data_IF_600883955425
#
_entry.id   IF_600883955425
#
_cell.length_a   1.000
_cell.length_b   1.000
_cell.length_c   1.000
_cell.angle_alpha   90.00
_cell.angle_beta   90.00
_cell.angle_gamma   90.00
#
_symmetry.space_group_name_H-M   'P 1'
#
loop_
_entity.id
_entity.type
_entity.pdbx_description
1 polymer ?
#
# COMPACT_ATOMS: atom_id res chain seq x y z
N UNK A 1 -31.52 4.49 13.16
CA UNK A 1 -30.24 5.84 12.50
C UNK A 1 -28.90 4.45 12.77
N UNK A 2 -28.48 4.48 11.77
CA UNK A 2 -27.17 3.66 11.87
C UNK A 2 -26.51 4.40 11.69
N UNK A 3 -25.32 5.03 12.60
CA UNK A 3 -23.91 5.69 12.62
C UNK A 3 -23.95 5.84 11.39
N UNK A 4 -22.86 7.07 11.28
CA UNK A 4 -21.74 6.97 10.22
C UNK A 4 -20.83 6.15 10.08
N UNK A 5 -20.68 4.48 9.55
CA UNK A 5 -19.52 3.99 9.57
C UNK A 5 -18.22 4.88 9.34
N UNK A 6 -17.60 4.56 9.85
CA UNK A 6 -16.14 5.41 9.86
C UNK A 6 -15.12 4.04 9.40
N UNK A 7 -15.25 4.12 8.02
CA UNK A 7 -14.09 3.69 6.94
C UNK A 7 -12.74 4.62 6.70
N UNK A 8 -12.22 3.90 6.80
CA UNK A 8 -10.26 3.79 6.57
C UNK A 8 -10.68 3.93 4.23
N UNK A 9 -10.40 5.24 4.23
CA UNK A 9 -10.44 5.34 2.77
C UNK A 9 -9.17 4.69 2.08
N UNK A 10 -9.48 3.63 0.96
CA UNK A 10 -8.26 3.26 0.00
C UNK A 10 -7.86 4.54 -0.83
N UNK A 11 -6.73 4.61 -0.83
CA UNK A 11 -5.99 5.74 -1.13
C UNK A 11 -6.05 5.76 -3.31
N UNK A 12 -5.82 6.71 -3.89
CA UNK A 12 -6.07 6.95 -5.28
C UNK A 12 -4.75 6.04 -5.64
N UNK A 13 -4.74 5.77 -7.24
CA UNK A 13 -3.22 5.34 -7.53
C UNK A 13 -2.84 6.72 -8.42
N UNK A 14 -3.50 7.56 -8.83
CA UNK A 14 -2.84 8.60 -9.44
C UNK A 14 -2.80 8.17 -10.75
N UNK A 15 -3.04 7.00 -11.21
CA UNK A 15 -3.45 6.35 -12.86
C UNK A 15 -3.70 7.65 -13.87
N UNK A 16 -3.59 8.05 -14.68
CA UNK A 16 -4.84 8.67 -15.60
C UNK A 16 -4.58 8.52 -16.98
N UNK A 17 -4.02 7.50 -17.37
CA UNK A 17 -4.00 6.85 -18.51
C UNK A 17 -4.23 5.20 -18.63
N UNK A 18 -4.82 4.69 -19.86
CA UNK A 18 -5.32 3.14 -20.32
C UNK A 18 -4.47 2.91 -21.19
N UNK A 19 -3.94 1.63 -21.23
CA UNK A 19 -3.01 1.21 -21.82
C UNK A 19 -3.42 -0.41 -22.55
N UNK A 20 -3.13 -0.98 -23.52
CA UNK A 20 -3.25 -2.14 -24.26
C UNK A 20 -2.40 -3.29 -23.63
N UNK A 21 -2.48 -4.31 -24.59
CA UNK A 21 -1.72 -5.60 -23.89
C UNK A 21 -0.25 -5.20 -23.88
N UNK A 22 0.27 -4.24 -25.16
CA UNK A 22 1.59 -4.20 -25.88
C UNK A 22 1.81 -2.62 -24.74
N UNK A 23 1.39 -2.14 -24.29
CA UNK A 23 1.32 -0.87 -23.38
C UNK A 23 1.73 0.25 -24.35
N UNK A 24 0.83 0.14 -25.56
CA UNK A 24 0.25 1.38 -25.88
C UNK A 24 -0.74 2.27 -25.46
N UNK A 25 -0.88 3.57 -25.38
CA UNK A 25 -1.58 4.46 -24.90
C UNK A 25 -3.04 3.65 -25.47
N UNK A 26 -4.33 4.10 -24.72
CA UNK A 26 -5.85 3.77 -25.69
C UNK A 26 -6.52 4.81 -24.66
N UNK A 27 -8.18 5.42 -24.96
CA UNK A 27 -8.60 5.90 -24.53
C UNK A 27 -8.95 4.94 -23.60
N UNK A 28 -9.50 5.34 -22.73
CA UNK A 28 -9.86 5.09 -20.82
C UNK A 28 -11.35 4.13 -21.15
N UNK A 29 -12.37 4.97 -21.56
CA UNK A 29 -13.89 4.71 -21.38
C UNK A 29 -13.85 3.45 -21.19
N UNK A 30 -14.45 2.83 -21.01
CA UNK A 30 -15.02 1.41 -20.85
C UNK A 30 -14.31 -0.04 -20.87
N UNK A 31 -12.69 0.33 -20.11
CA UNK A 31 -12.06 -0.56 -20.61
C UNK A 31 -11.98 -1.31 -19.24
N UNK A 32 -12.49 -0.89 -18.02
CA UNK A 32 -12.41 -0.98 -17.00
C UNK A 32 -10.85 -0.89 -15.98
N UNK A 33 -10.12 0.25 -16.64
CA UNK A 33 -9.00 0.09 -16.30
C UNK A 33 -8.58 1.33 -14.67
N UNK A 34 -7.71 1.07 -14.02
CA UNK A 34 -7.68 1.83 -13.02
C UNK A 34 -8.15 3.44 -12.99
N UNK A 35 -7.31 4.13 -14.24
CA UNK A 35 -7.60 4.89 -14.87
C UNK A 35 -9.24 5.34 -15.45
N UNK A 36 -9.87 4.28 -16.15
CA UNK A 36 -11.21 4.81 -16.35
C UNK A 36 -11.97 4.47 -15.27
N UNK A 37 -11.71 4.79 -13.98
CA UNK A 37 -12.49 5.50 -13.38
C UNK A 37 -12.12 6.82 -12.82
N UNK A 38 -13.23 7.65 -12.24
CA UNK A 38 -13.03 8.86 -11.41
C UNK A 38 -11.93 8.77 -9.76
N UNK A 39 -10.87 8.93 -9.69
CA UNK A 39 -10.35 9.09 -8.53
C UNK A 39 -10.82 10.13 -7.63
N UNK A 40 -10.81 9.66 -5.73
CA UNK A 40 -11.01 10.88 -5.01
C UNK A 40 -10.13 11.91 -5.70
N UNK A 41 -10.63 13.49 -5.30
CA UNK A 41 -9.61 14.52 -5.47
C UNK A 41 -8.44 14.53 -4.65
N UNK A 42 -7.09 14.68 -4.69
CA UNK A 42 -6.21 14.83 -3.70
C UNK A 42 -5.96 16.36 -3.14
N UNK A 43 -5.37 16.38 -2.07
CA UNK A 43 -5.15 18.23 -1.62
C UNK A 43 -4.38 18.89 -2.55
N UNK A 44 -4.32 20.50 -2.79
CA UNK A 44 -3.84 20.92 -3.67
C UNK A 44 -3.31 22.45 -3.20
N UNK A 45 -1.70 22.20 -2.62
CA UNK A 45 -0.97 21.35 -2.86
C UNK A 45 -0.75 20.02 -1.97
N UNK A 46 -0.53 18.97 -2.72
CA UNK A 46 -0.34 17.85 -1.66
C UNK A 46 0.67 17.68 -0.88
N UNK A 47 1.71 18.37 -0.92
CA UNK A 47 3.11 18.51 -0.36
C UNK A 47 3.06 19.80 0.16
N UNK A 48 3.48 20.28 1.15
CA UNK A 48 3.73 21.48 1.75
C UNK A 48 4.80 22.12 2.70
N UNK A 49 6.27 22.28 2.11
CA UNK A 49 7.38 23.03 3.00
C UNK A 49 6.80 23.88 4.60
N UNK A 50 7.42 23.09 5.40
CA UNK A 50 6.95 23.97 6.31
C UNK A 50 8.21 24.99 7.18
N UNK A 51 7.61 26.21 7.59
CA UNK A 51 8.68 26.78 8.27
C UNK A 51 9.51 25.27 9.51
N UNK A 52 10.73 25.71 9.31
CA UNK A 52 11.81 24.86 9.87
C UNK A 52 12.62 23.54 8.96
N UNK A 53 11.73 23.56 7.62
CA UNK A 53 12.24 22.80 6.37
C UNK A 53 11.54 21.27 6.24
N UNK A 54 10.78 20.59 7.13
CA UNK A 54 10.02 19.67 6.98
C UNK A 54 8.83 19.51 5.99
N UNK A 55 8.62 18.36 5.18
CA UNK A 55 7.29 18.61 4.10
C UNK A 55 6.31 17.88 4.77
N UNK A 56 5.25 18.46 4.94
CA UNK A 56 4.19 18.47 5.19
C UNK A 56 2.99 17.54 4.00
N UNK A 57 2.93 16.49 4.45
CA UNK A 57 1.57 16.13 3.45
C UNK A 57 0.30 16.33 3.59
N UNK A 58 -0.17 17.02 2.94
CA UNK A 58 -1.49 17.61 3.39
C UNK A 58 -2.59 15.89 3.12
N UNK A 59 -2.23 15.20 2.75
CA UNK A 59 -3.18 14.07 2.76
C UNK A 59 -3.19 13.07 3.97
N UNK A 60 -2.50 13.19 4.39
CA UNK A 60 -1.76 11.82 5.45
C UNK A 60 -1.97 13.17 6.86
N UNK A 61 -1.26 13.72 6.90
CA UNK A 61 -0.60 14.84 7.66
C UNK A 61 0.76 14.41 8.35
N UNK A 62 0.99 13.67 7.84
CA UNK A 62 2.83 13.16 8.22
C UNK A 62 4.03 14.05 7.73
N UNK A 63 4.73 14.50 8.70
CA UNK A 63 5.73 15.21 8.51
C UNK A 63 6.91 14.73 7.93
N UNK A 64 7.16 14.55 6.15
CA UNK A 64 8.16 14.02 5.74
C UNK A 64 9.93 14.76 5.79
N UNK A 65 11.02 14.29 6.10
CA UNK A 65 12.11 14.88 5.82
C UNK A 65 12.45 15.05 4.03
N UNK A 66 13.19 16.76 4.07
CA UNK A 66 12.78 16.90 3.35
C UNK A 66 13.84 16.22 1.79
N UNK A 67 15.21 16.04 2.69
CA UNK A 67 15.98 15.11 1.38
C UNK A 67 15.65 13.71 1.70
N UNK A 68 15.65 13.13 0.59
CA UNK A 68 15.02 11.46 0.88
C UNK A 68 16.13 10.58 1.23
N UNK A 69 17.29 10.83 0.66
CA UNK A 69 18.46 10.28 1.24
C UNK A 69 19.16 11.47 2.12
N UNK A 70 18.21 11.08 3.36
CA UNK A 70 18.76 11.96 4.42
C UNK A 70 20.22 11.54 4.97
N UNK A 71 20.74 10.44 4.88
CA UNK A 71 21.89 9.74 5.35
C UNK A 71 23.08 9.83 4.21
N UNK A 72 23.13 10.23 3.00
CA UNK A 72 24.01 10.07 2.22
C UNK A 72 24.50 8.83 1.89
N UNK A 73 24.26 7.54 2.39
CA UNK A 73 24.74 6.42 1.54
C UNK A 73 23.42 5.31 2.29
N UNK A 74 23.22 4.18 1.71
CA UNK A 74 22.31 3.06 2.05
C UNK A 74 23.04 2.49 3.21
N UNK A 75 21.86 1.73 4.38
CA UNK A 75 22.34 1.61 5.33
C UNK A 75 21.90 0.08 5.22
N UNK A 76 21.99 -0.62 6.61
CA UNK A 76 21.44 -1.76 7.08
C UNK A 76 20.10 -1.65 7.96
N UNK A 77 19.46 -1.99 8.22
CA UNK A 77 17.81 -1.76 8.89
C UNK A 77 18.95 -1.17 10.46
N UNK A 78 19.84 -2.22 11.06
CA UNK A 78 20.04 -1.65 12.21
C UNK A 78 20.54 0.14 12.67
N UNK A 79 21.40 -0.14 11.16
CA UNK A 79 22.01 1.45 11.36
C UNK A 79 21.11 2.40 10.87
N UNK A 80 20.21 1.91 10.12
CA UNK A 80 19.04 3.11 9.49
C UNK A 80 18.21 3.32 10.92
N UNK A 81 17.90 2.78 12.10
CA UNK A 81 17.18 2.89 12.97
C UNK A 81 18.33 3.57 13.98
N UNK A 82 19.48 3.33 13.96
CA UNK A 82 20.36 4.31 14.75
C UNK A 82 20.29 5.94 14.46
N UNK A 83 20.60 6.27 12.72
CA UNK A 83 20.82 7.32 12.16
C UNK A 83 19.65 8.23 12.61
N UNK A 84 18.13 7.45 12.54
CA UNK A 84 17.09 8.11 12.72
C UNK A 84 16.89 8.73 14.59
N UNK A 85 17.63 7.77 15.38
CA UNK A 85 17.77 8.01 16.85
C UNK A 85 19.02 9.30 17.06
N UNK A 86 20.09 9.25 16.03
CA UNK A 86 20.82 10.21 16.06
C UNK A 86 20.10 11.42 15.35
N UNK A 87 19.43 11.51 14.57
CA UNK A 87 18.50 12.64 14.01
C UNK A 87 17.48 13.44 15.14
N UNK A 88 17.15 12.40 15.84
CA UNK A 88 16.25 12.79 17.18
C UNK A 88 16.95 13.45 18.35
N UNK A 89 18.42 13.11 18.45
CA UNK A 89 19.23 13.31 19.76
C UNK A 89 19.52 15.22 19.19
N UNK A 90 19.95 15.60 18.31
CA UNK A 90 20.11 16.47 17.59
C UNK A 90 19.11 17.44 16.87
N UNK A 91 17.57 16.61 17.44
CA UNK A 91 16.75 17.62 17.05
C UNK A 91 16.49 18.14 16.05
N UNK A 92 17.07 17.13 14.79
CA UNK A 92 16.98 17.90 12.96
C UNK A 92 15.64 18.74 13.03
N UNK A 93 15.64 19.44 11.81
CA UNK A 93 14.43 20.35 12.08
C UNK A 93 13.53 20.77 13.02
N UNK A 94 13.67 20.90 14.23
CA UNK A 94 13.46 21.19 15.65
C UNK A 94 12.60 20.19 16.15
N UNK A 95 12.81 18.85 15.75
CA UNK A 95 12.02 17.58 15.69
C UNK A 95 12.96 16.39 16.24
N UNK A 96 12.18 15.74 17.39
CA UNK A 96 12.62 14.57 17.87
C UNK A 96 11.84 13.38 17.94
N UNK A 97 11.12 12.89 17.18
CA UNK A 97 9.92 11.94 16.95
C UNK A 97 9.94 11.81 15.42
N UNK A 98 11.40 11.38 14.72
CA UNK A 98 11.24 10.88 13.55
C UNK A 98 11.79 9.33 13.92
N UNK A 99 10.96 8.62 12.91
CA UNK A 99 11.03 7.28 12.31
C UNK A 99 11.13 7.34 10.89
N UNK A 100 11.55 5.48 11.03
CA UNK A 100 11.38 4.59 9.50
C UNK A 100 9.67 5.03 9.14
N UNK A 101 9.11 4.98 8.19
CA UNK A 101 7.89 4.77 7.61
C UNK A 101 7.34 3.45 7.88
N UNK A 102 6.74 3.34 8.29
CA UNK A 102 5.91 1.77 8.10
C UNK A 102 5.63 1.92 6.38
N UNK A 103 5.29 0.48 6.16
CA UNK A 103 5.00 0.09 4.61
C UNK A 103 3.96 0.92 4.50
N UNK A 104 2.79 1.37 5.00
CA UNK A 104 1.70 1.95 4.70
C UNK A 104 1.90 3.17 4.61
N UNK A 105 2.91 3.95 5.20
CA UNK A 105 3.19 5.32 4.90
C UNK A 105 3.68 5.83 4.28
N UNK A 106 4.97 4.75 3.82
CA UNK A 106 5.77 5.14 2.74
C UNK A 106 4.94 4.87 1.18
N UNK A 107 4.15 3.64 1.48
CA UNK A 107 3.21 4.10 0.14
C UNK A 107 2.15 5.30 -0.48
N UNK A 108 1.93 5.73 0.67
CA UNK A 108 1.32 6.87 0.74
C UNK A 108 1.57 7.95 0.08
N UNK A 109 2.77 8.23 -0.12
CA UNK A 109 3.72 9.43 -0.99
C UNK A 109 3.98 9.03 -2.42
N UNK A 110 3.35 7.39 -2.74
CA UNK A 110 3.91 6.85 -4.23
C UNK A 110 2.49 7.61 -4.60
N UNK A 111 3.26 7.50 -6.47
CA UNK A 111 2.09 7.80 -7.44
C UNK A 111 2.82 6.83 -8.39
N UNK A 112 1.30 5.54 -8.95
CA UNK A 112 1.24 4.50 -9.95
C UNK A 112 1.42 5.69 -10.81
N UNK A 113 1.16 6.50 -11.36
CA UNK A 113 0.93 7.27 -12.42
C UNK A 113 2.15 8.25 -12.58
N UNK A 114 3.12 7.77 -11.74
CA UNK A 114 4.83 8.63 -12.21
C UNK A 114 5.74 7.30 -11.98
N UNK A 115 7.20 7.81 -12.60
CA UNK A 115 8.16 6.81 -12.34
C UNK A 115 9.22 7.48 -12.56
N UNK A 116 10.77 7.04 -11.79
CA UNK A 116 11.96 8.19 -11.93
C UNK A 116 11.84 9.25 -11.83
N UNK A 117 11.34 9.60 -10.39
CA UNK A 117 10.91 8.70 -9.16
C UNK A 117 9.39 8.80 -9.23
N UNK A 118 8.35 7.53 -9.19
CA UNK A 118 7.21 6.83 -8.95
C UNK A 118 6.69 7.64 -7.42
N UNK A 119 6.88 9.56 -7.75
CA UNK A 119 6.07 9.87 -6.53
C UNK A 119 5.36 11.52 -7.68
N UNK A 120 4.41 11.85 -7.34
CA UNK A 120 3.79 13.14 -7.63
C UNK A 120 4.74 14.12 -8.24
N UNK A 121 4.58 14.02 -9.59
CA UNK A 121 5.04 15.29 -10.37
C UNK A 121 5.94 16.86 -9.59
N UNK A 122 4.75 17.47 -8.47
CA UNK A 122 4.77 18.78 -7.76
C UNK A 122 5.52 18.15 -6.43
N UNK A 123 6.01 16.95 -5.97
CA UNK A 123 6.54 17.11 -4.91
C UNK A 123 7.74 17.80 -4.43
N UNK A 124 8.17 18.41 -3.19
CA UNK A 124 9.43 19.05 -2.87
C UNK A 124 10.28 18.81 -2.77
N UNK A 125 10.57 17.66 -2.79
CA UNK A 125 11.37 16.08 -2.22
C UNK A 125 12.75 16.09 -2.76
N UNK A 126 14.07 16.40 -1.89
CA UNK A 126 15.00 16.46 -2.74
C UNK A 126 16.21 15.27 -2.55
N UNK A 127 16.82 14.90 -3.17
CA UNK A 127 18.07 13.91 -3.61
C UNK A 127 17.01 12.79 -3.45
N UNK A 128 16.02 12.36 -3.98
CA UNK A 128 15.24 11.18 -4.40
C UNK A 128 15.97 10.34 -5.32
N UNK A 129 16.59 9.09 -4.65
CA UNK A 129 17.23 8.24 -5.42
C UNK A 129 16.17 7.04 -6.06
N UNK A 130 16.50 6.57 -7.01
CA UNK A 130 15.36 5.64 -7.59
C UNK A 130 15.10 4.02 -6.87
N UNK A 131 16.14 3.94 -6.51
CA UNK A 131 16.31 2.41 -5.91
C UNK A 131 15.40 1.99 -4.73
N UNK A 132 15.89 1.76 -3.27
CA UNK A 132 15.13 1.28 -2.41
C UNK A 132 15.34 2.06 -1.40
N UNK A 133 13.63 1.96 -0.54
CA UNK A 133 13.54 2.72 0.62
C UNK A 133 13.23 2.17 1.94
N UNK A 134 14.09 1.65 3.12
CA UNK A 134 13.74 1.07 4.13
C UNK A 134 11.96 1.64 4.62
N UNK A 135 11.45 0.59 5.05
CA UNK A 135 10.09 0.71 5.66
C UNK A 135 10.54 0.00 7.41
N UNK A 136 10.10 0.42 8.24
CA UNK A 136 10.31 -0.22 9.76
C UNK A 136 9.05 -1.22 9.89
N UNK A 137 8.51 -1.84 8.84
CA UNK A 137 7.81 -2.87 9.05
C UNK A 137 8.60 -3.89 8.27
N UNK A 138 8.36 -5.02 9.46
CA UNK A 138 9.07 -6.51 9.15
C UNK A 138 8.39 -7.53 8.64
N UNK A 139 8.97 -7.87 8.20
CA UNK A 139 8.57 -9.15 7.18
C UNK A 139 7.74 -10.64 7.98
N UNK A 140 6.38 -10.67 7.65
CA UNK A 140 5.96 -11.82 8.75
C UNK A 140 6.38 -13.21 8.34
N UNK A 141 7.00 -13.16 7.57
CA UNK A 141 7.10 -15.08 6.84
C UNK A 141 8.71 -15.20 7.02
N UNK A 142 10.03 -14.16 7.49
CA UNK A 142 10.77 -14.90 7.39
C UNK A 142 11.87 -13.45 8.37
N UNK A 143 12.12 -13.93 9.61
CA UNK A 143 12.69 -13.65 10.50
C UNK A 143 13.92 -12.75 9.87
N UNK A 144 14.11 -11.68 10.34
CA UNK A 144 16.10 -11.28 9.47
C UNK A 144 15.39 -10.00 8.13
N UNK A 145 14.24 -10.25 7.89
CA UNK A 145 14.06 -9.49 6.61
C UNK A 145 12.95 -8.39 7.04
N UNK A 146 13.14 -7.00 5.98
CA UNK A 146 12.23 -6.17 6.18
C UNK A 146 11.42 -5.61 5.04
N UNK A 147 10.74 -4.64 4.88
CA UNK A 147 9.57 -4.69 3.43
C UNK A 147 10.94 -2.98 3.46
N UNK A 148 10.63 -2.92 2.09
CA UNK A 148 11.51 -1.65 1.29
C UNK A 148 10.58 -1.39 -0.16
N UNK A 149 10.40 -0.36 -0.20
CA UNK A 149 9.51 0.39 -1.26
C UNK A 149 10.37 0.79 -2.62
N UNK A 150 10.54 0.51 -3.62
CA UNK A 150 11.56 0.82 -4.62
C UNK A 150 10.94 1.69 -5.31
N UNK A 151 11.39 3.39 -5.64
CA UNK A 151 10.61 4.75 -6.29
C UNK A 151 11.14 4.50 -7.87
N UNK A 152 11.78 3.65 -8.35
CA UNK A 152 11.98 3.81 -10.13
C UNK A 152 10.34 3.50 -10.16
N UNK A 153 9.62 2.23 -9.79
CA UNK A 153 8.68 1.76 -10.22
C UNK A 153 7.32 1.11 -9.68
N UNK A 154 7.72 2.05 -8.25
CA UNK A 154 6.92 1.83 -7.10
C UNK A 154 6.36 0.14 -6.63
N UNK A 155 7.33 -0.58 -6.71
CA UNK A 155 7.50 -1.28 -5.92
C UNK A 155 7.69 -1.98 -4.79
N UNK A 156 6.92 -2.78 -3.98
CA UNK A 156 7.03 -3.23 -2.89
C UNK A 156 6.94 -4.58 -2.48
N UNK A 157 8.84 -4.97 -2.25
CA UNK A 157 9.23 -6.26 -1.82
C UNK A 157 10.06 -6.22 -0.24
N UNK A 158 10.43 -7.15 0.55
CA UNK A 158 11.49 -7.24 1.43
C UNK A 158 12.80 -7.86 0.57
N UNK A 159 13.81 -7.11 2.35
CA UNK A 159 15.36 -7.65 1.76
C UNK A 159 15.60 -8.10 3.10
N UNK A 160 16.58 -9.09 3.45
CA UNK A 160 17.63 -9.12 4.23
C UNK A 160 17.91 -8.01 5.39
N UNK A 161 17.54 -7.67 6.64
CA UNK A 161 17.99 -6.45 7.25
C UNK A 161 19.74 -6.06 7.53
N UNK A 162 20.24 -7.24 6.84
CA UNK A 162 21.87 -6.88 7.01
C UNK A 162 22.57 -6.22 4.92
N UNK A 163 21.40 -6.37 4.49
CA UNK A 163 21.81 -5.72 3.77
C UNK A 163 21.08 -3.83 3.37
N UNK A 164 21.66 -3.30 2.83
CA UNK A 164 21.60 -1.97 2.97
C UNK A 164 20.43 -0.93 1.46
N UNK A 165 19.71 -0.28 1.96
CA UNK A 165 18.72 0.72 1.66
C UNK A 165 18.84 1.98 2.24
N UNK A 166 18.37 3.08 1.32
CA UNK A 166 17.90 4.29 1.84
C UNK A 166 17.33 3.81 3.65
N UNK A 167 17.19 5.18 3.96
CA UNK A 167 16.49 5.78 5.07
C UNK A 167 15.85 7.05 5.21
N UNK A 168 14.11 6.96 4.67
CA UNK A 168 13.61 8.27 4.45
C UNK A 168 12.59 8.39 6.00
N UNK A 169 13.27 9.50 6.97
CA UNK A 169 12.85 9.55 8.21
C UNK A 169 11.08 10.69 7.93
N UNK A 170 10.36 9.79 8.55
CA UNK A 170 8.87 10.43 8.70
C UNK A 170 8.43 10.57 10.32
N UNK A 171 7.89 11.23 10.38
CA UNK A 171 7.59 12.23 12.11
C UNK A 171 5.60 11.99 11.89
N UNK A 172 5.13 12.56 12.70
CA UNK A 172 3.74 12.56 13.44
C UNK A 172 3.00 11.53 13.25
N UNK A 173 1.65 11.42 13.51
CA UNK A 173 0.72 10.52 13.25
C UNK A 173 -0.50 10.79 11.99
N UNK A 174 -0.81 9.34 11.69
CA UNK A 174 -1.79 9.90 10.66
C UNK A 174 -3.27 8.86 11.07
N UNK A 175 -4.42 9.24 11.06
CA UNK A 175 -5.55 8.54 11.26
C UNK A 175 -6.45 8.71 9.60
N UNK A 176 -5.59 8.18 8.57
CA UNK A 176 -5.83 7.52 7.30
C UNK A 176 -5.72 6.55 7.32
N UNK A 177 -4.48 6.07 7.73
CA UNK A 177 -3.85 4.64 7.10
C UNK A 177 -4.19 3.52 8.30
N UNK A 178 -4.82 2.33 7.82
CA UNK A 178 -5.41 1.54 9.27
C UNK A 178 -3.80 0.91 9.98
N UNK A 179 -4.11 0.68 11.21
CA UNK A 179 -3.07 0.48 12.04
C UNK A 179 -3.59 -0.47 12.64
N UNK A 180 -3.23 -1.74 12.42
CA UNK A 180 -3.43 -3.27 13.38
C UNK A 180 -2.92 -3.30 14.38
N UNK A 181 -3.61 -2.69 15.43
CA UNK A 181 -3.48 -3.08 17.13
C UNK A 181 -2.31 -4.50 17.07
N UNK A 182 -1.45 -4.43 17.55
CA UNK A 182 -0.71 -5.21 18.28
C UNK A 182 -0.75 -4.90 19.61
N UNK A 183 -1.88 -4.91 20.58
CA UNK A 183 -1.80 -4.89 21.69
C UNK A 183 -2.03 -6.38 22.61
N UNK A 184 -1.57 -7.41 23.00
CA UNK A 184 -1.85 -7.83 23.96
C UNK A 184 -0.49 -7.36 25.12
N UNK A 185 -1.13 -7.51 26.73
CA UNK A 185 -0.48 -6.94 27.86
C UNK A 185 0.69 -7.80 27.68
N UNK A 186 1.65 -6.56 28.72
CA UNK A 186 2.93 -6.98 29.34
C UNK A 186 2.25 -8.44 30.14
N UNK A 187 3.21 -9.38 29.95
CA UNK A 187 3.92 -10.18 30.82
C UNK A 187 5.50 -10.82 30.71
N UNK A 188 5.96 -10.03 31.78
CA UNK A 188 7.15 -10.20 32.20
C UNK A 188 8.26 -11.73 31.54
N UNK A 189 9.04 -11.47 30.63
CA UNK A 189 10.50 -12.33 30.55
C UNK A 189 10.92 -12.47 29.16
N UNK A 190 12.15 -11.64 29.29
CA UNK A 190 12.89 -11.96 28.05
C UNK A 190 12.97 -11.59 26.86
N UNK A 191 13.56 -10.73 25.87
CA UNK A 191 13.85 -10.09 24.51
C UNK A 191 13.72 -8.60 24.20
N UNK A 192 14.53 -7.59 23.51
CA UNK A 192 13.94 -6.52 23.49
C UNK A 192 12.88 -6.52 22.00
N UNK A 193 11.68 -6.72 22.27
CA UNK A 193 10.86 -6.00 21.32
C UNK A 193 11.03 -4.92 21.41
N UNK A 194 11.43 -4.38 19.96
CA UNK A 194 11.20 -2.56 20.52
C UNK A 194 9.67 -2.01 20.55
N UNK A 195 9.63 -1.74 21.62
CA UNK A 195 8.59 -1.04 22.01
C UNK A 195 8.66 0.40 21.38
N UNK A 196 7.97 1.05 20.35
CA UNK A 196 8.32 2.48 20.18
C UNK A 196 7.89 3.67 21.19
N UNK A 197 8.51 4.12 21.91
CA UNK A 197 8.45 5.04 22.92
C UNK A 197 7.95 6.43 22.25
N UNK A 198 6.67 7.02 22.56
CA UNK A 198 6.25 8.56 21.98
C UNK A 198 4.36 8.49 22.37
N UNK A 199 3.28 7.69 22.48
CA UNK A 199 2.09 8.50 22.38
C UNK A 199 1.30 8.73 23.47
N UNK A 200 1.11 10.27 23.82
CA UNK A 200 0.15 10.72 24.63
C UNK A 200 -0.42 11.81 23.76
N UNK A 201 -1.29 11.85 22.97
CA UNK A 201 -3.03 12.90 22.91
C UNK A 201 -3.68 12.84 22.09
N UNK A 202 -4.69 12.58 22.74
CA UNK A 202 -6.14 12.97 22.25
C UNK A 202 -6.30 13.51 20.85
N UNK A 203 -6.44 12.16 19.40
CA UNK A 203 -7.17 12.35 18.23
C UNK A 203 -7.72 10.94 18.40
N UNK A 204 -9.11 10.83 18.03
CA UNK A 204 -9.85 9.88 17.18
C UNK A 204 -9.05 9.47 16.15
N UNK A 205 -8.78 7.64 16.41
CA UNK A 205 -7.89 7.44 15.64
C UNK A 205 -9.04 6.57 13.89
N UNK A 206 -8.50 6.48 13.07
CA UNK A 206 -8.94 5.66 12.11
C UNK A 206 -8.53 4.97 12.84
N UNK A 207 -10.04 3.74 12.40
CA UNK A 207 -9.93 2.90 13.54
C UNK A 207 -9.00 1.73 13.73
N UNK A 208 -8.75 1.39 14.81
CA UNK A 208 -7.98 -0.26 14.40
C UNK A 208 -8.94 -1.39 13.55
N UNK A 209 -8.16 -2.27 12.89
CA UNK A 209 -8.70 -2.74 12.43
C UNK A 209 -10.49 -3.51 13.29
N UNK A 210 -11.95 -3.67 12.50
CA UNK A 210 -12.89 -4.12 12.96
C UNK A 210 -12.99 -5.41 13.46
N UNK A 211 -13.62 -5.63 14.39
CA UNK A 211 -14.15 -7.36 14.39
C UNK A 211 -15.09 -7.46 14.97
N UNK A 212 -15.88 -8.03 13.85
CA UNK A 212 -15.35 -8.60 12.73
C UNK A 212 -14.75 -8.03 11.84
N UNK A 213 -13.70 -8.43 11.05
CA UNK A 213 -13.46 -7.20 10.03
C UNK A 213 -14.09 -7.49 8.37
N UNK A 214 -14.56 -9.17 8.87
CA UNK A 214 -15.36 -9.74 7.23
C UNK A 214 -16.36 -9.94 7.94
N UNK A 215 -17.58 -9.95 6.66
CA UNK A 215 -18.89 -10.03 7.11
C UNK A 215 -19.58 -10.74 5.84
N UNK A 216 -20.42 -11.20 5.63
CA UNK A 216 -21.19 -12.03 4.76
C UNK A 216 -21.49 -10.57 3.51
N UNK A 217 -21.45 -10.68 2.85
CA UNK A 217 -21.62 -9.51 1.78
C UNK A 217 -22.90 -9.42 1.52
N UNK A 218 -23.53 -8.55 0.58
CA UNK A 218 -25.21 -8.39 0.19
C UNK A 218 -24.90 -8.94 -1.25
N UNK A 219 -24.04 -9.61 -1.83
CA UNK A 219 -24.49 -10.23 -2.98
C UNK A 219 -23.87 -11.94 -2.47
N UNK A 220 -24.85 -12.65 -3.47
CA UNK A 220 -24.11 -13.94 -2.96
C UNK A 220 -22.88 -14.32 -3.53
N UNK A 221 -22.23 -15.21 -2.93
CA UNK A 221 -20.69 -15.45 -2.67
C UNK A 221 -19.86 -14.60 -2.51
N UNK A 222 -19.92 -13.36 -1.58
CA UNK A 222 -19.46 -11.98 -1.55
C UNK A 222 -18.99 -11.90 -0.19
N UNK A 223 -17.89 -10.98 0.20
CA UNK A 223 -17.49 -10.77 1.42
C UNK A 223 -17.83 -9.02 1.82
N UNK A 224 -17.96 -8.59 2.91
CA UNK A 224 -17.94 -7.02 2.74
C UNK A 224 -16.95 -6.44 3.92
N UNK A 225 -16.10 -6.19 3.68
CA UNK A 225 -14.78 -5.45 4.30
C UNK A 225 -15.20 -4.53 5.08
N UNK A 226 -15.57 -4.51 6.53
CA UNK A 226 -16.27 -3.35 7.05
C UNK A 226 -14.95 -2.17 7.65
N UNK A 227 -13.78 -2.34 7.13
CA UNK A 227 -11.93 -1.35 7.31
C UNK A 227 -12.51 -0.38 6.10
N UNK A 228 -13.29 -0.83 5.27
CA UNK A 228 -12.45 -0.34 3.51
C UNK A 228 -13.80 0.00 2.73
N UNK A 229 -14.70 -0.28 3.44
CA UNK A 229 -16.14 -0.93 2.69
C UNK A 229 -16.44 -1.33 1.38
N UNK A 230 -15.48 -2.09 1.17
CA UNK A 230 -15.46 -2.76 -0.06
C UNK A 230 -16.02 -3.76 -0.10
N UNK A 231 -16.61 -4.46 -1.36
CA UNK A 231 -16.80 -6.06 -1.17
C UNK A 231 -15.96 -6.93 -1.84
N UNK A 232 -15.85 -7.99 -1.72
CA UNK A 232 -14.50 -8.91 -2.54
C UNK A 232 -15.44 -10.25 -2.61
N UNK A 233 -15.38 -11.14 -4.02
CA UNK A 233 -15.57 -12.04 -3.64
C UNK A 233 -15.08 -12.85 -2.67
N UNK A 234 -15.61 -14.56 -2.59
CA UNK A 234 -15.40 -15.49 -1.47
C UNK A 234 -14.28 -16.27 -2.49
N UNK A 235 -13.94 -16.07 -3.21
CA UNK A 235 -12.95 -17.05 -4.34
C UNK A 235 -12.48 -16.35 -5.66
N UNK A 236 -11.48 -16.69 -6.13
CA UNK A 236 -11.22 -15.63 -7.23
C UNK A 236 -12.17 -16.12 -8.36
N UNK A 237 -11.98 -15.01 -9.18
CA UNK A 237 -12.99 -15.08 -10.17
C UNK A 237 -13.12 -16.42 -11.67
N UNK A 238 -11.96 -17.34 -11.63
CA UNK A 238 -11.77 -18.68 -12.14
C UNK A 238 -10.59 -19.22 -11.38
N UNK A 239 -10.91 -21.05 -11.58
CA UNK A 239 -9.74 -21.77 -11.04
C UNK A 239 -8.32 -21.67 -11.73
N UNK A 240 -8.63 -20.97 -12.86
CA UNK A 240 -6.58 -20.98 -13.40
C UNK A 240 -6.36 -19.60 -13.34
N UNK A 241 -4.84 -19.48 -13.57
CA UNK A 241 -4.71 -17.97 -14.43
C UNK A 241 -4.99 -17.55 -15.70
N UNK A 242 -4.79 -16.27 -15.42
CA UNK A 242 -5.39 -15.65 -17.02
C UNK A 242 -4.08 -14.75 -17.22
N UNK A 243 -4.49 -14.27 -18.78
CA UNK A 243 -3.89 -13.00 -19.15
C UNK A 243 -4.38 -11.66 -18.70
N UNK A 244 -3.76 -10.99 -18.48
CA UNK A 244 -4.44 -9.75 -17.62
C UNK A 244 -5.82 -9.30 -18.79
N UNK A 245 -5.40 -9.18 -19.79
CA UNK A 245 -6.72 -8.65 -21.00
C UNK A 245 -7.70 -9.34 -20.55
N UNK A 246 -7.97 -11.02 -20.34
CA UNK A 246 -8.93 -12.06 -19.82
C UNK A 246 -9.94 -11.73 -18.53
N UNK A 247 -8.90 -11.04 -17.66
CA UNK A 247 -8.92 -10.50 -16.39
C UNK A 247 -10.60 -9.49 -16.52
N UNK A 248 -9.94 -8.55 -17.01
CA UNK A 248 -10.52 -7.40 -17.64
C UNK A 248 -11.93 -8.00 -17.83
N UNK A 249 -11.96 -8.46 -18.76
CA UNK A 249 -13.34 -8.96 -19.91
C UNK A 249 -13.79 -10.27 -19.06
N UNK A 250 -13.02 -11.18 -17.88
CA UNK A 250 -14.01 -11.88 -17.33
C UNK A 250 -14.68 -10.80 -16.09
N UNK A 251 -14.56 -10.08 -15.56
CA UNK A 251 -15.03 -8.76 -14.32
C UNK A 251 -15.85 -8.13 -15.02
N UNK A 252 -15.92 -7.91 -16.40
CA UNK A 252 -17.12 -7.16 -16.92
C UNK A 252 -18.02 -8.05 -17.43
N UNK A 253 -18.15 -9.03 -17.87
CA UNK A 253 -18.66 -9.99 -17.78
C UNK A 253 -19.78 -10.43 -16.86
N UNK A 254 -19.17 -10.78 -15.77
CA UNK A 254 -19.53 -10.83 -14.35
C UNK A 254 -20.48 -9.86 -13.95
N UNK A 255 -20.03 -8.23 -14.19
CA UNK A 255 -20.57 -7.31 -13.57
C UNK A 255 -22.33 -7.10 -14.73
N UNK A 256 -21.67 -7.82 -15.81
CA UNK A 256 -22.99 -7.33 -16.52
C UNK A 256 -24.17 -8.39 -16.19
N UNK A 257 -23.51 -9.74 -16.19
CA UNK A 257 -24.38 -10.75 -15.75
C UNK A 257 -25.04 -10.69 -14.54
N UNK A 258 -24.38 -10.40 -13.45
CA UNK A 258 -25.05 -9.83 -11.86
C UNK A 258 -25.82 -8.79 -11.91
N UNK A 259 -25.44 -7.80 -12.88
CA UNK A 259 -25.98 -6.57 -12.73
C UNK A 259 -25.70 -5.43 -11.66
N UNK A 260 -24.43 -5.69 -10.77
CA UNK A 260 -23.49 -5.51 -10.37
C UNK A 260 -21.95 -4.66 -11.00
N UNK A 261 -21.81 -3.54 -10.06
CA UNK A 261 -20.38 -3.02 -10.76
C UNK A 261 -19.65 -3.53 -10.18
N UNK A 262 -19.38 -5.08 -10.38
CA UNK A 262 -17.65 -5.58 -10.40
C UNK A 262 -17.06 -5.35 -10.96
N UNK A 263 -15.70 -5.05 -10.59
CA UNK A 263 -14.57 -4.48 -11.38
C UNK A 263 -13.31 -5.15 -10.91
N UNK A 264 -12.11 -5.52 -11.54
CA UNK A 264 -11.16 -6.01 -11.02
C UNK A 264 -10.65 -4.61 -9.79
N UNK A 265 -9.52 -4.63 -9.19
CA UNK A 265 -9.55 -4.02 -8.03
C UNK A 265 -8.17 -3.70 -8.44
N UNK A 266 -7.96 -2.12 -8.05
CA UNK A 266 -6.52 -1.26 -8.70
C UNK A 266 -5.63 -2.02 -7.45
N UNK A 267 -4.44 -1.57 -7.25
CA UNK A 267 -3.27 -1.88 -6.73
C UNK A 267 -3.54 -1.75 -5.40
N UNK A 268 -3.82 -0.72 -4.76
CA UNK A 268 -4.17 0.23 -3.69
C UNK A 268 -5.38 -0.43 -2.62
N UNK A 269 -6.52 -0.81 -3.20
CA UNK A 269 -7.25 -1.89 -3.07
C UNK A 269 -7.18 -3.54 -2.75
N UNK A 270 -6.44 -3.98 -3.48
CA UNK A 270 -5.95 -5.11 -3.34
C UNK A 270 -4.70 -4.94 -2.21
N UNK A 271 -3.99 -4.16 -2.17
CA UNK A 271 -3.27 -4.09 -0.60
C UNK A 271 -4.11 -3.94 0.44
N UNK A 272 -4.75 -3.05 0.09
CA UNK A 272 -5.87 -3.28 1.66
C UNK A 272 -6.21 -3.96 2.34
N UNK A 273 -6.35 -5.29 1.78
CA UNK A 273 -6.46 -6.85 1.92
C UNK A 273 -5.46 -7.20 2.99
N UNK A 274 -4.08 -6.76 2.71
CA UNK A 274 -2.52 -7.35 3.10
C UNK A 274 -2.59 -6.93 4.48
N UNK A 275 -2.62 -8.09 5.53
CA UNK A 275 -1.93 -8.52 6.82
C UNK A 275 -0.65 -8.92 6.68
N UNK A 276 0.05 -7.33 7.08
CA UNK A 276 1.72 -7.40 7.20
C UNK A 276 1.97 -8.08 8.35
N UNK A 277 1.44 -8.50 9.50
CA UNK A 277 1.54 -9.04 10.30
C UNK A 277 1.58 -10.95 10.04
N UNK A 278 1.35 -11.52 9.14
CA UNK A 278 1.01 -12.43 8.46
C UNK A 278 1.62 -13.09 7.05
N UNK A 279 1.60 -13.98 6.60
CA UNK A 279 2.41 -14.27 5.59
C UNK A 279 1.90 -15.85 5.50
N UNK A 280 1.52 -16.25 3.66
CA UNK A 280 1.43 -17.49 3.35
C UNK A 280 -0.48 -18.21 3.88
N UNK A 281 -1.24 -16.95 3.74
CA UNK A 281 -0.88 -15.89 2.93
C UNK A 281 -1.07 -14.45 3.83
N UNK A 282 -0.71 -13.62 3.56
CA UNK A 282 -0.60 -12.07 3.87
C UNK A 282 -2.09 -11.66 4.21
N UNK A 283 -2.98 -12.41 4.60
CA UNK A 283 -4.19 -11.96 4.76
C UNK A 283 -4.69 -11.95 6.35
N UNK A 284 -5.70 -11.38 6.75
CA UNK A 284 -5.72 -11.17 7.94
C UNK A 284 -6.44 -12.91 8.80
N UNK A 285 -6.13 -12.77 9.67
CA UNK A 285 -6.76 -14.23 10.55
C UNK A 285 -8.06 -14.91 10.43
N UNK A 286 -8.61 -16.06 9.98
CA UNK A 286 -9.76 -16.60 9.97
C UNK A 286 -10.62 -15.36 9.34
N UNK A 287 -10.10 -14.66 7.69
CA UNK A 287 -10.66 -14.53 6.63
C UNK A 287 -11.27 -15.49 6.20
N UNK A 288 -12.60 -15.13 5.32
CA UNK A 288 -13.73 -15.96 5.15
C UNK A 288 -12.87 -16.64 3.27
N UNK A 289 -12.23 -15.85 2.78
CA UNK A 289 -11.84 -16.54 1.30
C UNK A 289 -10.94 -17.70 1.16
N UNK A 290 -11.36 -18.62 -0.21
CA UNK A 290 -10.78 -19.79 -0.35
C UNK A 290 -10.36 -19.63 -1.50
N UNK A 291 -9.50 -21.05 -2.08
CA UNK A 291 -9.62 -21.13 -3.26
C UNK A 291 -8.43 -19.84 -3.65
N UNK A 292 -7.46 -19.14 -3.02
CA UNK A 292 -6.82 -18.38 -3.40
C UNK A 292 -5.72 -18.75 -3.98
N UNK A 293 -5.17 -18.68 -5.28
CA UNK A 293 -3.63 -18.62 -5.98
C UNK A 293 -2.88 -17.37 -5.20
N UNK A 294 -1.33 -17.50 -5.89
CA UNK A 294 -0.35 -16.93 -5.62
C UNK A 294 -0.34 -15.51 -6.00
N UNK A 295 -0.95 -15.01 -6.82
CA UNK A 295 -0.92 -13.37 -6.89
C UNK A 295 -2.10 -13.07 -7.92
N UNK A 296 -2.62 -11.54 -8.13
CA UNK A 296 -3.83 -10.82 -8.15
C UNK A 296 -3.52 -10.04 -9.27
N UNK A 297 -4.06 -10.09 -10.30
CA UNK A 297 -4.08 -8.87 -11.27
C UNK A 297 -4.77 -7.33 -10.68
N UNK A 298 -3.96 -6.73 -10.74
CA UNK A 298 -4.93 -4.73 -10.84
C UNK A 298 -5.02 -4.64 -11.63
N UNK A 299 -6.21 -3.72 -11.91
CA UNK A 299 -6.25 -2.73 -12.80
C UNK A 299 -5.12 -1.83 -13.07
N UNK A 300 -4.47 -1.57 -12.13
CA UNK A 300 -3.27 -0.56 -12.09
C UNK A 300 -2.31 -1.30 -13.30
N UNK A 301 -2.31 -0.26 -14.36
CA UNK A 301 -1.01 -0.43 -15.34
C UNK A 301 0.39 -0.08 -14.93
N UNK A 302 1.36 -0.34 -14.51
CA UNK A 302 2.62 -0.35 -14.74
C UNK A 302 3.16 1.34 -15.47
N UNK A 303 3.64 2.55 -14.48
CA UNK A 303 3.72 3.26 -15.89
C UNK A 303 5.37 3.14 -15.93
N UNK A 304 6.03 2.51 -15.33
CA UNK A 304 7.83 2.05 -15.28
C UNK A 304 7.41 1.25 -16.99
N UNK A 305 6.66 0.62 -17.17
CA UNK A 305 6.50 -0.54 -18.62
C UNK A 305 5.34 -0.94 -18.71
N UNK A 306 4.03 -0.15 -19.51
CA UNK A 306 3.06 -0.14 -19.93
C UNK A 306 2.19 -1.48 -20.26
N UNK A 307 3.26 -2.43 -20.61
CA UNK A 307 2.90 -3.73 -21.13
C UNK A 307 3.03 -4.44 -19.80
N UNK A 308 3.39 -4.39 -18.53
CA UNK A 308 2.94 -4.40 -17.24
C UNK A 308 2.16 -4.29 -16.66
N UNK A 309 1.19 -5.23 -15.59
CA UNK A 309 0.17 -4.51 -14.79
C UNK A 309 0.51 -4.65 -13.45
N UNK A 310 0.40 -3.82 -12.00
CA UNK A 310 0.41 -3.95 -10.89
C UNK A 310 -0.04 -5.26 -10.62
N UNK A 311 0.92 -6.55 -9.56
CA UNK A 311 0.11 -7.39 -9.24
C UNK A 311 0.35 -7.74 -7.23
N UNK A 312 -0.85 -7.96 -6.50
CA UNK A 312 -0.52 -8.62 -5.32
C UNK A 312 0.26 -10.06 -5.20
N UNK A 313 1.35 -10.00 -5.01
CA UNK A 313 1.65 -11.58 -4.69
C UNK A 313 1.48 -12.20 -2.90
N UNK A 314 -0.14 -12.46 -3.12
CA UNK A 314 -0.79 -12.76 -1.38
C UNK A 314 0.25 -13.87 -0.48
N UNK A 315 0.81 -14.70 -1.21
CA UNK A 315 1.51 -15.48 -0.22
C UNK A 315 2.40 -14.36 0.79
N UNK A 316 3.03 -13.71 0.31
CA UNK A 316 4.10 -12.75 0.58
C UNK A 316 3.36 -11.71 1.50
N UNK A 317 2.15 -10.95 0.61
CA UNK A 317 1.83 -9.56 0.66
C UNK A 317 2.64 -8.52 -0.25
N UNK A 318 3.75 -9.01 -1.40
CA UNK A 318 4.68 -8.09 -2.31
C UNK A 318 3.84 -7.83 -3.05
N UNK A 319 4.12 -6.70 -3.74
CA UNK A 319 3.40 -5.81 -4.75
C UNK A 319 4.45 -5.51 -5.90
N UNK A 320 4.51 -6.43 -6.92
CA UNK A 320 5.25 -6.51 -8.31
C UNK A 320 4.20 -6.31 -9.32
N UNK A 321 4.85 -6.73 -10.44
CA UNK A 321 4.52 -6.51 -11.97
C UNK A 321 4.14 -7.83 -12.33
N UNK A 322 3.36 -8.18 -13.45
CA UNK A 322 3.50 -9.39 -14.60
C UNK A 322 2.89 -8.93 -15.64
N UNK A 323 3.71 -9.55 -16.71
CA UNK A 323 3.39 -9.06 -18.15
C UNK A 323 2.19 -9.41 -18.45
N UNK A 324 1.45 -8.52 -19.10
CA UNK A 324 0.19 -8.48 -19.36
C UNK A 324 -0.45 -9.79 -20.22
N UNK A 325 0.48 -10.07 -21.45
CA UNK A 325 0.30 -11.39 -22.25
C UNK A 325 0.40 -12.51 -21.52
N UNK A 326 0.73 -13.24 -20.45
CA UNK A 326 1.02 -14.40 -19.75
C UNK A 326 0.11 -14.59 -18.95
N UNK A 327 -0.52 -15.56 -18.92
CA UNK A 327 -1.40 -16.11 -18.03
C UNK A 327 -1.19 -16.49 -16.85
N UNK A 328 -0.58 -15.65 -15.84
CA UNK A 328 0.27 -15.88 -14.84
C UNK A 328 -0.40 -15.68 -13.72
N UNK A 329 -1.36 -14.86 -13.56
CA UNK A 329 -2.17 -14.30 -12.31
C UNK A 329 -3.73 -14.42 -12.10
N UNK A 330 -4.42 -14.42 -11.29
CA UNK A 330 -5.66 -14.29 -11.45
C UNK A 330 -7.12 -13.45 -10.94
N UNK A 331 -7.93 -12.88 -11.52
CA UNK A 331 -8.59 -11.67 -11.32
C UNK A 331 -9.64 -12.22 -9.87
N UNK A 332 -9.73 -11.01 -8.81
CA UNK A 332 -10.31 -11.34 -7.16
C UNK A 332 -11.03 -10.12 -8.05
N UNK A 333 -12.32 -9.99 -8.28
CA UNK A 333 -13.03 -8.70 -8.44
C UNK A 333 -13.48 -8.34 -6.99
N UNK A 334 -14.06 -7.21 -6.92
CA UNK A 334 -14.31 -5.91 -5.88
C UNK A 334 -15.50 -5.25 -6.27
N UNK A 335 -16.30 -4.95 -5.77
CA UNK A 335 -17.00 -3.55 -5.88
C UNK A 335 -17.42 -2.65 -4.43
N UNK A 336 -18.32 -1.69 -4.66
CA UNK A 336 -18.25 -0.98 -3.66
C UNK A 336 -19.99 -1.15 -3.23
#
# INVERSE_FOLDING_TARGET
MIKAEHFCPVLATGLTTCYDLTGRPIPCTGTGQDADRPQPALPVPRFVTLPGGSVRDQLTGLLWYPRANAFDFPLSFAESIQAVQELNQARALGRSDWRLPTRPELRSIVSHGAKNPSLPADHPFTDVFLGRYWTSTVFAGLPGHAWYVHLEGARVFYERQDRYCLAWPVAGTTSLLPVKNKRPSVTRQERPVYSDPGHDSQAEPCACWPEPRFVPGQTEGSVSDLLTGLSWLTQPLSANPMHWGQALEAVAELARQSKKPWRLPDINELESLTDLTQAYPALPAGHPFTNLGDGFWSSTTSFYDPAWSYVLYLGKGAVGVGFKPKPEFFAWPVLR
#
